data_IF_782676729010
#
_entry.id   IF_782676729010
#
_cell.length_a   1.000
_cell.length_b   1.000
_cell.length_c   1.000
_cell.angle_alpha   90.00
_cell.angle_beta   90.00
_cell.angle_gamma   90.00
#
_symmetry.space_group_name_H-M   'P 1'
#
loop_
_entity.id
_entity.type
_entity.pdbx_description
1 polymer ?
#
# COMPACT_ATOMS: atom_id res chain seq x y z
N UNK A 1 -25.83 -30.00 15.37
CA UNK A 1 -24.87 -28.43 15.36
C UNK A 1 -26.12 -27.82 14.46
N UNK A 2 -26.50 -26.29 15.20
CA UNK A 2 -27.33 -25.24 15.06
C UNK A 2 -26.66 -24.63 13.44
N UNK A 3 -27.42 -25.19 12.35
CA UNK A 3 -27.15 -24.93 10.68
C UNK A 3 -27.14 -23.28 10.63
N UNK A 4 -27.96 -22.68 11.76
CA UNK A 4 -27.55 -21.05 11.53
C UNK A 4 -25.93 -20.87 12.05
N UNK A 5 -25.78 -21.49 12.99
CA UNK A 5 -23.85 -20.67 13.29
C UNK A 5 -22.69 -21.31 12.14
N UNK A 6 -23.64 -22.71 11.72
CA UNK A 6 -22.47 -22.91 10.05
C UNK A 6 -22.79 -22.21 9.30
N UNK A 7 -23.96 -21.93 8.68
CA UNK A 7 -24.09 -21.10 7.60
C UNK A 7 -23.38 -19.78 7.98
N UNK A 8 -23.39 -18.92 9.07
CA UNK A 8 -22.87 -17.37 9.45
C UNK A 8 -21.55 -17.61 9.46
N UNK A 9 -21.01 -18.51 9.77
CA UNK A 9 -19.70 -18.30 9.58
C UNK A 9 -18.60 -18.84 8.01
N UNK A 10 -19.57 -19.49 7.06
CA UNK A 10 -19.39 -20.06 6.34
C UNK A 10 -19.82 -18.44 4.67
N UNK A 11 -20.53 -17.38 5.38
CA UNK A 11 -21.21 -16.42 4.51
C UNK A 11 -20.87 -15.10 5.57
N UNK A 12 -20.08 -15.08 6.35
CA UNK A 12 -20.11 -13.67 6.42
C UNK A 12 -20.42 -12.55 5.74
N UNK A 13 -20.94 -11.65 6.54
CA UNK A 13 -21.75 -9.91 5.41
C UNK A 13 -20.79 -8.88 5.79
N UNK A 14 -19.60 -8.88 4.96
CA UNK A 14 -18.95 -7.80 5.09
C UNK A 14 -19.14 -6.34 4.57
N UNK A 15 -19.47 -5.78 5.09
CA UNK A 15 -20.20 -4.24 5.04
C UNK A 15 -18.99 -3.43 4.19
N UNK A 16 -19.44 -1.98 3.92
CA UNK A 16 -18.27 -1.63 3.34
C UNK A 16 -18.07 0.26 4.54
N UNK A 17 -19.01 0.09 5.37
CA UNK A 17 -18.29 1.30 6.49
C UNK A 17 -18.35 0.41 7.42
N UNK A 18 -17.72 1.61 8.65
CA UNK A 18 -16.36 1.02 9.81
C UNK A 18 -18.02 0.13 10.83
N UNK A 19 -18.88 0.90 11.02
CA UNK A 19 -20.27 0.52 11.67
C UNK A 19 -20.60 -1.08 11.47
N UNK A 20 -20.91 -1.12 10.19
CA UNK A 20 -21.30 -2.09 9.85
C UNK A 20 -20.20 -3.37 9.76
N UNK A 21 -18.68 -3.19 9.54
CA UNK A 21 -17.68 -3.96 10.19
C UNK A 21 -17.73 -4.37 11.47
N UNK A 22 -18.02 -3.42 12.30
CA UNK A 22 -18.35 -3.50 13.91
C UNK A 22 -19.14 -4.51 14.63
N UNK A 23 -20.91 -4.52 13.30
CA UNK A 23 -21.74 -5.21 14.08
C UNK A 23 -21.30 -6.50 13.40
N UNK A 24 -20.84 -7.20 12.08
CA UNK A 24 -20.30 -8.31 11.52
C UNK A 24 -19.55 -8.64 13.14
N UNK A 25 -18.30 -7.86 12.91
CA UNK A 25 -17.26 -8.74 14.59
C UNK A 25 -17.91 -9.30 15.73
N UNK A 26 -18.91 -8.51 15.91
CA UNK A 26 -20.03 -8.10 17.30
C UNK A 26 -20.69 -10.02 16.82
N UNK A 27 -21.17 -10.01 15.64
CA UNK A 27 -21.67 -11.58 15.29
C UNK A 27 -20.49 -12.64 14.83
N UNK A 28 -19.35 -12.28 14.87
CA UNK A 28 -18.52 -13.59 14.91
C UNK A 28 -17.93 -13.97 16.27
N UNK A 29 -17.99 -12.84 17.25
CA UNK A 29 -17.29 -13.56 18.44
C UNK A 29 -18.79 -13.96 19.37
N UNK A 30 -19.95 -13.75 18.77
CA UNK A 30 -21.73 -14.26 19.51
C UNK A 30 -20.52 -15.82 18.76
N UNK A 31 -20.89 -15.91 17.35
CA UNK A 31 -20.64 -17.42 16.72
C UNK A 31 -19.17 -17.78 17.95
N UNK A 32 -17.82 -17.23 18.16
CA UNK A 32 -17.03 -17.93 18.51
C UNK A 32 -17.63 -18.15 20.18
N UNK A 33 -18.00 -17.27 20.99
CA UNK A 33 -18.37 -18.03 22.05
C UNK A 33 -19.60 -18.99 22.26
N UNK A 34 -20.51 -19.12 21.37
CA UNK A 34 -21.51 -20.19 21.06
C UNK A 34 -20.60 -21.63 20.91
N UNK A 35 -19.37 -21.25 20.32
CA UNK A 35 -18.41 -22.58 19.52
C UNK A 35 -17.64 -22.98 20.90
N UNK A 36 -17.55 -22.16 21.57
CA UNK A 36 -16.66 -22.43 22.95
C UNK A 36 -17.50 -23.25 23.77
N UNK A 37 -18.77 -22.54 24.27
CA UNK A 37 -19.56 -23.14 25.20
C UNK A 37 -20.12 -24.76 24.83
N UNK A 38 -20.50 -24.89 23.39
CA UNK A 38 -20.39 -25.84 22.72
C UNK A 38 -19.39 -27.27 23.29
N UNK A 39 -18.27 -26.50 22.98
CA UNK A 39 -17.07 -27.42 22.99
C UNK A 39 -16.98 -28.07 24.63
N UNK A 40 -17.39 -27.19 25.49
CA UNK A 40 -17.14 -27.08 26.82
C UNK A 40 -18.34 -27.87 27.39
N UNK A 41 -19.40 -28.12 26.94
CA UNK A 41 -20.45 -28.57 27.04
C UNK A 41 -20.44 -30.62 26.63
N UNK A 42 -19.19 -30.55 25.52
CA UNK A 42 -19.46 -32.06 24.66
C UNK A 42 -18.31 -32.96 25.75
N UNK A 43 -18.88 -34.32 25.44
CA UNK A 43 -17.44 -35.25 25.91
C UNK A 43 -16.55 -35.14 24.92
N UNK A 44 -15.82 -36.18 24.91
CA UNK A 44 -14.47 -35.87 24.10
C UNK A 44 -14.64 -37.87 22.84
N UNK A 45 -15.65 -37.67 23.23
CA UNK A 45 -16.59 -39.16 22.83
C UNK A 45 -17.06 -38.41 21.14
N UNK A 46 -17.85 -37.39 21.41
CA UNK A 46 -17.95 -36.69 20.32
C UNK A 46 -17.11 -36.46 19.06
N UNK A 47 -16.38 -37.29 18.72
CA UNK A 47 -15.52 -36.78 17.55
C UNK A 47 -15.68 -35.94 16.72
N UNK A 48 -16.96 -36.67 16.06
CA UNK A 48 -17.62 -35.28 14.69
C UNK A 48 -17.95 -33.72 14.87
N UNK A 49 -18.83 -33.76 16.20
CA UNK A 49 -18.87 -32.60 16.88
C UNK A 49 -18.05 -31.57 16.95
N UNK A 50 -16.63 -32.17 17.67
CA UNK A 50 -15.74 -31.61 17.88
C UNK A 50 -15.09 -31.11 16.89
N UNK A 51 -15.01 -31.95 15.75
CA UNK A 51 -14.35 -31.46 14.23
C UNK A 51 -14.82 -30.54 13.38
N UNK A 52 -16.19 -30.59 13.63
CA UNK A 52 -16.71 -29.36 13.45
C UNK A 52 -17.08 -28.54 14.45
N UNK A 53 -16.85 -27.80 15.39
CA UNK A 53 -16.68 -26.64 16.06
C UNK A 53 -15.02 -26.42 15.89
N UNK A 54 -13.75 -27.17 15.85
CA UNK A 54 -12.36 -27.25 15.50
C UNK A 54 -12.89 -25.93 13.84
N UNK A 55 -13.89 -26.88 13.15
CA UNK A 55 -14.12 -25.97 11.55
C UNK A 55 -14.43 -24.57 11.89
N UNK A 56 -15.14 -24.65 13.01
CA UNK A 56 -16.09 -23.17 12.71
C UNK A 56 -14.96 -22.37 13.42
N UNK A 57 -14.17 -22.13 14.17
CA UNK A 57 -13.39 -21.61 15.29
C UNK A 57 -12.65 -21.30 14.07
N UNK A 58 -11.54 -21.96 13.05
CA UNK A 58 -10.44 -21.73 12.27
C UNK A 58 -11.76 -20.87 10.93
N UNK A 59 -12.99 -20.76 10.67
CA UNK A 59 -13.34 -19.71 9.63
C UNK A 59 -13.56 -18.31 10.55
N UNK A 60 -14.02 -18.35 12.03
CA UNK A 60 -14.47 -16.99 12.87
C UNK A 60 -13.29 -16.36 12.54
N UNK A 61 -12.38 -17.30 13.27
CA UNK A 61 -10.72 -16.41 13.01
C UNK A 61 -10.29 -15.73 11.91
N UNK A 62 -10.73 -16.50 10.94
CA UNK A 62 -10.30 -16.02 9.75
C UNK A 62 -11.06 -14.76 9.14
N UNK A 63 -12.42 -14.99 9.57
CA UNK A 63 -13.79 -14.21 9.54
C UNK A 63 -13.15 -12.71 10.12
N UNK A 64 -12.44 -12.52 11.39
CA UNK A 64 -12.35 -11.74 11.93
C UNK A 64 -11.06 -10.76 12.08
N UNK A 65 -9.84 -11.48 11.08
CA UNK A 65 -8.69 -11.08 10.49
C UNK A 65 -8.85 -10.57 9.04
N UNK A 66 -10.06 -10.64 8.80
CA UNK A 66 -10.60 -9.90 7.28
C UNK A 66 -11.62 -8.45 7.31
N UNK A 67 -11.98 -8.92 9.03
CA UNK A 67 -12.75 -7.34 9.36
C UNK A 67 -11.70 -6.70 9.87
N UNK A 68 -10.85 -6.83 10.65
CA UNK A 68 -9.59 -6.27 11.00
C UNK A 68 -8.74 -5.67 9.74
N UNK A 69 -8.61 -6.26 9.06
CA UNK A 69 -8.02 -6.08 7.39
C UNK A 69 -9.11 -5.07 7.10
N UNK A 70 -10.33 -4.75 6.70
CA UNK A 70 -10.94 -3.85 6.13
C UNK A 70 -11.46 -2.61 7.12
N UNK A 71 -11.69 -2.76 7.96
CA UNK A 71 -11.52 -2.18 9.16
C UNK A 71 -10.13 -0.43 9.13
N UNK A 72 -8.90 -1.46 8.89
CA UNK A 72 -8.13 -0.68 8.96
C UNK A 72 -8.36 0.59 7.71
N UNK A 73 -8.54 0.54 6.50
CA UNK A 73 -9.58 1.49 5.47
C UNK A 73 -10.45 2.14 6.29
N UNK A 74 -11.82 1.76 6.70
CA UNK A 74 -12.87 1.96 6.71
C UNK A 74 -12.47 2.76 8.25
N UNK A 75 -11.38 2.89 8.72
CA UNK A 75 -11.15 4.14 10.44
C UNK A 75 -10.72 5.30 9.67
N UNK A 76 -10.60 5.39 8.66
CA UNK A 76 -10.27 6.66 7.68
C UNK A 76 -12.00 7.67 7.81
N UNK A 77 -13.04 7.05 8.25
CA UNK A 77 -14.35 7.94 8.18
C UNK A 77 -13.86 8.61 9.35
N UNK A 78 -13.19 8.60 10.46
CA UNK A 78 -13.42 9.32 11.49
C UNK A 78 -12.22 10.76 11.01
N UNK A 79 -11.19 10.74 10.14
CA UNK A 79 -10.44 11.87 10.06
C UNK A 79 -11.51 12.59 8.66
N UNK A 80 -12.30 12.32 7.87
CA UNK A 80 -13.10 12.57 7.50
C UNK A 80 -14.05 13.43 8.28
N UNK A 81 -14.99 12.93 9.43
CA UNK A 81 -15.38 13.80 10.61
C UNK A 81 -15.02 15.08 11.29
N UNK A 82 -13.66 14.46 11.53
CA UNK A 82 -12.49 15.25 11.83
C UNK A 82 -11.96 16.49 11.24
N UNK A 83 -11.94 16.48 9.66
CA UNK A 83 -11.79 17.35 9.03
C UNK A 83 -13.16 18.56 8.70
N UNK A 84 -14.22 17.95 8.83
CA UNK A 84 -15.48 18.52 8.78
C UNK A 84 -15.70 19.47 9.96
N UNK A 85 -15.32 18.91 11.26
CA UNK A 85 -15.63 19.31 12.57
C UNK A 85 -14.96 20.74 12.79
N UNK A 86 -13.38 20.68 11.92
CA UNK A 86 -12.26 21.48 11.92
C UNK A 86 -12.51 22.80 11.09
N UNK A 87 -13.30 22.35 9.70
CA UNK A 87 -13.66 23.40 8.98
C UNK A 87 -14.64 24.36 9.67
N UNK A 88 -15.90 24.08 10.10
CA UNK A 88 -16.72 24.59 10.97
C UNK A 88 -15.95 25.21 12.03
N UNK A 89 -15.45 25.19 13.40
CA UNK A 89 -14.47 25.33 14.34
C UNK A 89 -13.77 26.21 13.70
N UNK A 90 -12.88 26.08 12.75
CA UNK A 90 -11.95 27.25 12.02
C UNK A 90 -12.87 28.77 11.75
N UNK A 91 -14.08 27.86 11.05
CA UNK A 91 -14.72 29.58 10.33
C UNK A 91 -15.18 30.44 11.14
N UNK A 92 -15.97 29.61 12.56
CA UNK A 92 -16.70 30.36 13.82
C UNK A 92 -15.11 31.13 14.41
N UNK A 93 -14.18 30.26 14.63
CA UNK A 93 -13.38 31.18 15.42
C UNK A 93 -12.99 32.40 14.70
N UNK A 94 -12.67 32.73 13.31
CA UNK A 94 -12.06 33.51 12.84
C UNK A 94 -13.40 35.29 12.56
N UNK A 95 -14.54 34.30 12.82
CA UNK A 95 -15.35 35.65 13.25
C UNK A 95 -15.47 35.55 14.35
N UNK A 96 -15.47 35.06 15.34
CA UNK A 96 -15.23 35.70 16.47
C UNK A 96 -14.02 36.26 17.13
N UNK A 97 -12.92 36.33 16.06
CA UNK A 97 -11.32 36.55 16.17
C UNK A 97 -12.30 38.31 16.68
N UNK A 98 -11.13 38.55 17.90
CA UNK A 98 -11.82 40.17 18.32
C UNK A 98 -10.40 41.24 17.56
N UNK A 99 -10.87 41.18 16.56
CA UNK A 99 -10.13 41.96 15.45
C UNK A 99 -10.77 43.84 15.32
N UNK A 100 -9.86 44.91 15.73
CA UNK A 100 -9.93 45.79 15.18
C UNK A 100 -11.01 46.15 14.23
N UNK A 101 -12.18 46.98 14.53
CA UNK A 101 -13.25 48.01 13.47
C UNK A 101 -12.44 48.56 12.42
N UNK A 102 -10.68 49.00 11.95
CA UNK A 102 -10.18 49.02 11.03
C UNK A 102 -10.29 47.80 10.08
N UNK A 103 -10.31 46.40 10.79
CA UNK A 103 -9.90 45.35 9.74
C UNK A 103 -11.45 44.89 9.60
N UNK A 104 -12.31 45.02 10.08
CA UNK A 104 -13.90 44.98 9.99
C UNK A 104 -14.41 45.83 8.60
N UNK A 105 -13.64 47.04 7.84
CA UNK A 105 -14.06 48.21 7.49
C UNK A 105 -13.52 47.89 6.13
N UNK A 106 -12.76 46.59 6.01
CA UNK A 106 -12.12 45.95 4.46
C UNK A 106 -13.31 45.37 4.02
N UNK A 107 -13.04 45.49 2.58
CA UNK A 107 -13.99 44.76 1.64
C UNK A 107 -13.23 43.27 1.31
N UNK A 108 -13.47 42.10 2.24
CA UNK A 108 -12.85 41.02 2.25
C UNK A 108 -13.41 40.28 1.27
N UNK A 109 -15.11 40.18 0.89
CA UNK A 109 -16.31 38.89 1.13
C UNK A 109 -15.25 38.25 -0.07
N UNK A 110 -14.82 38.96 -1.23
CA UNK A 110 -14.24 37.86 -2.54
C UNK A 110 -12.78 37.47 -2.12
N UNK A 111 -11.84 38.03 -1.64
CA UNK A 111 -10.99 37.59 -1.34
C UNK A 111 -11.09 36.18 -0.51
N UNK A 112 -12.37 36.49 0.69
CA UNK A 112 -12.62 35.36 1.67
C UNK A 112 -12.95 34.20 0.70
N UNK A 113 -13.84 34.33 -0.06
CA UNK A 113 -14.46 33.34 -1.32
C UNK A 113 -13.95 33.09 -1.69
N UNK A 114 -12.84 33.08 -2.12
CA UNK A 114 -11.47 32.36 -3.02
C UNK A 114 -10.47 31.36 -2.28
N UNK A 115 -10.51 32.43 -0.97
CA UNK A 115 -9.86 31.41 0.11
C UNK A 115 -10.43 29.83 0.08
N UNK A 116 -11.75 30.39 0.50
CA UNK A 116 -12.61 28.54 1.27
C UNK A 116 -13.31 27.92 -0.07
N UNK A 117 -13.42 28.44 -1.80
CA UNK A 117 -13.11 27.73 -2.93
C UNK A 117 -11.76 26.78 -3.15
N UNK A 118 -10.95 27.77 -2.74
CA UNK A 118 -9.47 27.15 -2.96
C UNK A 118 -9.01 26.03 -2.20
N UNK A 119 -9.46 25.98 -0.89
CA UNK A 119 -9.70 24.91 0.25
C UNK A 119 -10.54 24.22 0.20
N UNK A 120 -11.74 24.24 -0.85
CA UNK A 120 -12.56 23.04 -1.45
C UNK A 120 -12.42 22.21 -2.51
N UNK A 121 -11.07 22.90 -3.46
CA UNK A 121 -10.47 22.30 -4.83
C UNK A 121 -8.98 21.66 -4.32
N UNK A 122 -8.63 21.93 -2.86
CA UNK A 122 -7.76 20.60 -2.05
C UNK A 122 -8.22 19.56 -1.44
N UNK A 123 -9.85 19.66 -1.00
CA UNK A 123 -10.68 18.71 -0.75
C UNK A 123 -11.35 17.56 -1.73
N UNK A 124 -10.98 18.17 -2.68
CA UNK A 124 -11.40 17.58 -4.34
C UNK A 124 -9.94 16.70 -4.66
N UNK A 125 -8.80 17.52 -4.85
CA UNK A 125 -7.64 16.55 -5.02
C UNK A 125 -7.25 15.47 -4.14
N UNK A 126 -7.50 15.46 -2.89
CA UNK A 126 -7.43 14.39 -1.76
C UNK A 126 -8.43 13.48 -2.32
N UNK A 127 -9.42 13.47 -2.74
CA UNK A 127 -9.81 12.22 -3.36
C UNK A 127 -9.65 11.73 -4.87
N UNK A 128 -8.55 12.48 -5.56
CA UNK A 128 -7.66 12.26 -6.02
C UNK A 128 -7.06 10.99 -5.65
N UNK A 129 -5.93 10.99 -5.08
CA UNK A 129 -4.73 10.78 -4.19
C UNK A 129 -5.51 9.53 -3.12
N UNK A 130 -7.16 9.46 -3.09
CA UNK A 130 -7.63 8.51 -2.26
C UNK A 130 -7.98 7.61 -3.30
N UNK A 131 -8.41 7.43 -4.16
CA UNK A 131 -8.47 7.03 -5.78
C UNK A 131 -6.99 6.10 -6.24
N UNK A 132 -5.88 6.99 -6.19
CA UNK A 132 -4.65 6.01 -6.57
C UNK A 132 -3.96 5.34 -5.43
N UNK A 133 -4.34 5.56 -3.78
CA UNK A 133 -4.02 4.50 -2.53
C UNK A 133 -5.13 3.56 -2.77
N UNK A 134 -6.50 3.43 -3.56
CA UNK A 134 -7.31 2.33 -3.57
C UNK A 134 -6.87 1.75 -4.85
N UNK A 135 -6.85 1.87 -5.81
CA UNK A 135 -6.14 1.48 -6.81
C UNK A 135 -4.56 0.23 -6.98
N UNK A 136 -3.75 0.96 -6.33
CA UNK A 136 -2.47 0.60 -5.53
C UNK A 136 -2.56 -0.62 -4.49
N UNK A 137 -3.58 -0.38 -3.58
CA UNK A 137 -3.81 -1.46 -2.51
C UNK A 137 -4.98 -2.38 -3.24
N UNK A 138 -5.64 -2.40 -4.33
CA UNK A 138 -6.54 -3.66 -4.41
C UNK A 138 -5.48 -3.99 -5.46
N UNK A 139 -4.65 -3.43 -6.12
CA UNK A 139 -3.66 -4.25 -6.99
C UNK A 139 -3.02 -4.86 -6.64
N UNK A 140 -2.06 -4.92 -5.20
CA UNK A 140 -1.24 -5.91 -4.39
C UNK A 140 -1.85 -6.72 -4.25
N UNK A 141 -3.36 -6.59 -3.45
CA UNK A 141 -4.01 -7.61 -2.39
C UNK A 141 -4.44 -8.38 -3.40
N UNK A 142 -5.11 -7.92 -5.13
CA UNK A 142 -5.31 -9.11 -5.95
C UNK A 142 -4.61 -10.03 -6.24
N UNK A 143 -2.70 -9.30 -6.56
CA UNK A 143 -1.80 -9.92 -7.00
C UNK A 143 -1.41 -11.51 -5.88
N UNK A 144 -1.64 -11.51 -4.17
CA UNK A 144 -1.45 -11.62 -3.06
C UNK A 144 -2.42 -13.08 -3.02
N UNK A 145 -3.34 -12.77 -3.72
CA UNK A 145 -4.56 -13.55 -3.55
C UNK A 145 -4.40 -14.47 -4.64
N UNK A 146 -4.36 -14.08 -5.75
CA UNK A 146 -4.03 -14.73 -7.01
C UNK A 146 -3.05 -15.77 -6.80
N UNK A 147 -1.78 -15.28 -6.22
CA UNK A 147 -0.49 -16.20 -5.82
C UNK A 147 -0.40 -17.69 -5.14
N UNK A 148 -1.43 -16.86 -3.83
CA UNK A 148 -2.30 -18.05 -2.94
C UNK A 148 -3.36 -18.74 -3.19
N UNK A 149 -4.22 -18.63 -4.37
CA UNK A 149 -4.86 -19.87 -4.92
C UNK A 149 -4.22 -20.21 -5.87
N UNK A 150 -3.17 -19.94 -6.38
CA UNK A 150 -2.19 -20.42 -7.60
C UNK A 150 -1.63 -21.96 -6.31
N UNK A 151 -1.15 -21.88 -5.49
CA UNK A 151 -0.49 -22.28 -4.88
C UNK A 151 -1.01 -23.32 -3.97
N UNK A 152 -2.04 -22.95 -3.43
CA UNK A 152 -3.24 -24.04 -3.09
C UNK A 152 -3.67 -25.13 -3.71
N UNK A 153 -3.67 -24.54 -4.82
CA UNK A 153 -4.17 -25.47 -5.91
C UNK A 153 -3.13 -25.74 -6.93
N UNK A 154 -1.99 -25.90 -7.07
CA UNK A 154 -0.72 -26.74 -7.15
C UNK A 154 -0.77 -27.66 -6.35
N UNK A 155 -0.97 -27.46 -4.87
CA UNK A 155 -0.93 -28.63 -4.09
C UNK A 155 -1.98 -29.91 -4.08
N UNK A 156 -3.10 -29.10 -4.36
CA UNK A 156 -4.39 -29.83 -4.44
C UNK A 156 -4.06 -30.39 -6.24
N UNK A 157 -3.22 -30.05 -6.94
CA UNK A 157 -2.97 -30.35 -8.50
C UNK A 157 -2.47 -32.27 -8.20
N UNK A 158 -1.59 -31.93 -6.96
CA UNK A 158 -0.03 -32.59 -6.65
C UNK A 158 -0.73 -33.92 -6.24
N UNK A 159 -1.22 -33.93 -5.24
CA UNK A 159 -2.28 -34.83 -4.42
C UNK A 159 -3.05 -35.99 -5.18
N UNK A 160 -4.14 -35.14 -5.84
CA UNK A 160 -4.81 -35.80 -6.74
C UNK A 160 -4.48 -36.64 -7.64
N UNK A 161 -2.91 -35.79 -8.39
CA UNK A 161 -2.70 -36.76 -9.37
C UNK A 161 -1.83 -38.23 -9.00
N UNK A 162 -0.68 -37.70 -7.52
CA UNK A 162 -1.02 -39.26 -7.13
C UNK A 162 -1.93 -40.15 -6.72
N UNK A 163 -3.04 -39.70 -6.70
CA UNK A 163 -4.25 -40.58 -6.16
C UNK A 163 -4.38 -40.79 -7.31
N UNK A 164 -4.73 -40.09 -8.41
CA UNK A 164 -5.46 -40.87 -9.97
C UNK A 164 -4.64 -42.35 -10.74
N UNK A 165 -3.20 -41.74 -10.23
CA UNK A 165 -2.23 -42.47 -10.79
C UNK A 165 -2.22 -43.81 -10.15
N UNK A 166 -2.04 -44.04 -8.97
CA UNK A 166 -2.60 -45.28 -7.96
C UNK A 166 -3.63 -46.09 -8.30
N UNK A 167 -4.52 -45.47 -9.28
CA UNK A 167 -5.72 -46.16 -9.00
C UNK A 167 -5.64 -47.52 -10.49
N UNK A 168 -5.84 -48.41 -10.45
CA UNK A 168 -5.86 -49.54 -11.23
C UNK A 168 -6.76 -49.10 -12.56
N UNK A 169 -6.23 -49.36 -13.83
CA UNK A 169 -7.61 -48.99 -14.73
C UNK A 169 -8.46 -50.26 -15.87
N UNK A 170 -8.91 -51.23 -14.61
CA UNK A 170 -8.80 -52.43 -15.21
C UNK A 170 -10.20 -52.36 -15.26
N UNK A 171 -11.17 -51.87 -14.89
CA UNK A 171 -12.53 -51.50 -14.19
C UNK A 171 -12.73 -50.19 -14.10
N UNK A 172 -13.91 -49.73 -14.43
CA UNK A 172 -14.67 -48.40 -13.57
C UNK A 172 -14.67 -47.15 -15.19
N UNK A 173 -15.95 -46.85 -15.62
CA UNK A 173 -16.13 -45.86 -16.66
C UNK A 173 -16.21 -45.05 -15.43
N UNK A 174 -16.81 -44.74 -14.11
CA UNK A 174 -17.28 -43.80 -13.21
C UNK A 174 -15.84 -42.90 -12.49
N UNK A 175 -14.78 -43.64 -12.62
CA UNK A 175 -13.51 -43.28 -12.05
C UNK A 175 -13.14 -42.23 -13.41
N UNK A 176 -13.44 -42.64 -15.04
CA UNK A 176 -12.78 -41.51 -16.05
C UNK A 176 -13.86 -40.48 -16.04
N UNK A 177 -15.18 -40.64 -15.40
CA UNK A 177 -15.94 -39.32 -15.41
C UNK A 177 -15.30 -38.27 -14.22
N UNK A 178 -15.12 -39.06 -13.10
CA UNK A 178 -14.58 -38.61 -12.17
C UNK A 178 -12.86 -37.42 -12.46
N UNK A 179 -12.19 -38.17 -13.22
CA UNK A 179 -11.00 -37.48 -13.79
C UNK A 179 -11.23 -37.05 -14.66
N UNK A 180 -12.11 -36.91 -15.63
CA UNK A 180 -12.66 -35.59 -16.95
C UNK A 180 -13.30 -34.53 -15.61
N UNK A 181 -13.94 -34.58 -15.26
CA UNK A 181 -14.68 -33.75 -14.63
C UNK A 181 -13.32 -32.89 -13.39
N UNK A 182 -12.80 -33.54 -12.97
CA UNK A 182 -11.39 -32.98 -12.56
C UNK A 182 -10.33 -32.55 -13.32
N UNK A 183 -9.97 -32.68 -14.59
CA UNK A 183 -9.14 -32.22 -15.41
C UNK A 183 -9.98 -30.87 -15.81
N UNK A 184 -11.43 -30.85 -16.14
CA UNK A 184 -12.03 -29.95 -16.44
C UNK A 184 -11.98 -28.69 -15.87
N UNK A 185 -12.53 -28.99 -14.25
CA UNK A 185 -12.06 -28.07 -12.82
C UNK A 185 -11.03 -27.53 -13.10
N UNK A 186 -9.61 -28.17 -13.32
CA UNK A 186 -8.31 -27.63 -13.33
C UNK A 186 -8.30 -26.25 -14.56
N UNK A 187 -8.92 -26.94 -15.53
CA UNK A 187 -8.81 -25.91 -16.68
C UNK A 187 -9.38 -24.61 -16.85
N UNK A 188 -10.54 -24.58 -16.32
CA UNK A 188 -11.04 -23.40 -15.66
C UNK A 188 -10.85 -22.62 -14.90
N UNK A 189 -10.09 -23.56 -13.54
CA UNK A 189 -9.02 -22.35 -13.18
C UNK A 189 -7.79 -22.10 -13.37
N UNK A 190 -7.46 -22.87 -14.36
CA UNK A 190 -5.99 -22.20 -15.17
C UNK A 190 -6.51 -20.67 -16.22
N UNK A 191 -7.46 -21.01 -16.51
CA UNK A 191 -8.05 -20.17 -17.39
C UNK A 191 -8.23 -19.10 -17.09
N UNK A 192 -8.89 -18.79 -15.89
CA UNK A 192 -9.37 -17.70 -14.67
C UNK A 192 -8.11 -17.42 -13.99
N UNK A 193 -7.25 -18.07 -13.44
CA UNK A 193 -5.68 -17.57 -13.31
C UNK A 193 -5.09 -16.88 -14.28
N UNK A 194 -5.08 -17.01 -15.34
CA UNK A 194 -4.16 -16.63 -16.77
C UNK A 194 -5.00 -15.67 -17.33
N UNK A 195 -6.72 -15.38 -16.95
CA UNK A 195 -6.88 -13.63 -17.86
C UNK A 195 -7.28 -12.67 -16.53
N UNK A 196 -7.20 -13.31 -14.99
CA UNK A 196 -6.51 -12.48 -13.79
C UNK A 196 -5.63 -11.99 -13.84
N UNK A 197 -4.26 -12.56 -14.22
CA UNK A 197 -2.87 -12.28 -14.70
C UNK A 197 -3.37 -11.19 -15.40
N UNK A 198 -3.42 -11.58 -16.61
CA UNK A 198 -3.79 -10.40 -18.01
C UNK A 198 -3.95 -8.89 -17.44
N UNK A 199 -4.88 -9.17 -16.32
CA UNK A 199 -5.86 -8.19 -15.80
C UNK A 199 -5.00 -7.16 -15.12
N UNK A 200 -3.58 -7.71 -14.19
CA UNK A 200 -2.99 -7.56 -12.94
C UNK A 200 -1.90 -6.80 -14.09
N UNK A 201 -1.58 -7.31 -14.78
CA UNK A 201 -0.56 -6.84 -16.12
C UNK A 201 -0.69 -5.02 -16.79
N UNK A 202 -1.85 -5.06 -16.85
CA UNK A 202 -2.46 -4.10 -17.47
C UNK A 202 -2.84 -2.57 -16.37
N UNK A 203 -3.15 -3.21 -15.23
CA UNK A 203 -3.25 -2.41 -14.63
C UNK A 203 -2.00 -1.69 -13.83
N UNK A 204 -0.94 -2.37 -13.61
CA UNK A 204 0.18 -2.27 -13.16
C UNK A 204 0.88 -1.17 -14.24
N UNK A 205 0.35 -1.17 -15.51
CA UNK A 205 0.90 -0.14 -16.17
C UNK A 205 -0.07 1.19 -16.00
N UNK A 206 -1.00 1.55 -15.37
CA UNK A 206 -1.79 3.19 -14.93
C UNK A 206 -1.23 3.04 -13.60
N UNK A 207 -0.58 1.97 -12.45
CA UNK A 207 -0.69 1.98 -11.06
C UNK A 207 0.49 3.52 -10.71
N UNK A 208 -0.18 4.45 -9.94
CA UNK A 208 0.26 5.28 -9.25
C UNK A 208 1.92 4.59 -8.04
N UNK A 209 3.22 4.84 -8.10
CA UNK A 209 4.00 4.81 -6.53
C UNK A 209 3.47 5.77 -5.80
N UNK A 210 2.88 5.26 -5.20
CA UNK A 210 2.10 6.08 -3.50
C UNK A 210 2.99 5.79 -2.48
N UNK A 211 4.10 4.61 -2.54
CA UNK A 211 5.29 4.91 -1.24
C UNK A 211 6.31 6.07 -1.70
N UNK A 212 6.01 6.63 -2.97
CA UNK A 212 7.07 8.11 -3.41
C UNK A 212 6.01 9.07 -2.64
N UNK A 213 5.05 9.15 -1.97
CA UNK A 213 4.31 10.12 -1.17
C UNK A 213 4.29 10.45 0.22
N UNK A 214 5.27 8.73 0.76
CA UNK A 214 5.56 8.45 2.22
C UNK A 214 6.65 8.36 2.69
N UNK A 215 7.75 8.27 1.40
CA UNK A 215 9.33 7.61 1.45
C UNK A 215 10.02 8.73 1.28
N UNK A 216 11.02 8.95 1.58
CA UNK A 216 11.90 10.21 1.03
C UNK A 216 12.14 10.52 -0.16
N UNK A 217 11.89 11.12 -1.38
CA UNK A 217 12.33 11.07 -3.00
C UNK A 217 14.07 10.98 -2.65
N UNK A 218 14.66 10.14 -3.52
CA UNK A 218 16.28 10.26 -3.33
C UNK A 218 17.17 10.66 -4.89
N UNK A 219 16.14 10.93 -5.79
CA UNK A 219 16.30 11.60 -7.10
C UNK A 219 14.99 11.68 -7.47
N UNK A 220 15.50 13.20 -7.96
CA UNK A 220 14.34 13.99 -8.77
C UNK A 220 13.42 13.16 -9.63
N UNK A 221 12.06 13.10 -9.37
CA UNK A 221 10.90 12.80 -9.95
C UNK A 221 10.16 13.60 -10.43
N UNK A 222 9.53 13.12 -11.86
CA UNK A 222 8.53 13.81 -12.92
C UNK A 222 7.37 13.95 -12.13
N UNK A 223 6.83 15.04 -12.07
CA UNK A 223 5.13 15.41 -11.59
C UNK A 223 4.21 16.37 -12.30
N UNK A 224 3.18 16.20 -11.76
CA UNK A 224 2.33 17.11 -12.61
C UNK A 224 1.45 18.13 -11.98
N UNK A 225 1.43 19.02 -11.90
CA UNK A 225 0.26 19.95 -10.78
C UNK A 225 -0.82 19.67 -11.51
N UNK A 226 -1.63 19.66 -10.39
CA UNK A 226 -2.95 19.13 -10.37
C UNK A 226 -4.20 20.31 -10.56
N UNK A 227 -3.60 21.76 -10.06
CA UNK A 227 -4.60 22.43 -9.97
C UNK A 227 -3.51 23.63 -10.01
N UNK A 228 -4.24 25.01 -10.96
CA UNK A 228 -3.66 26.25 -11.00
C UNK A 228 -2.82 26.43 -9.25
N UNK A 229 -1.79 26.98 -9.09
CA UNK A 229 -0.94 27.28 -8.07
C UNK A 229 -0.40 28.97 -7.61
N UNK A 230 -1.14 29.85 -7.70
CA UNK A 230 -0.33 31.33 -7.62
C UNK A 230 -0.52 31.77 -6.63
N UNK A 231 1.01 32.60 -6.50
CA UNK A 231 1.59 33.55 -5.51
C UNK A 231 2.44 34.68 -6.61
N UNK A 232 2.18 35.61 -5.58
CA UNK A 232 2.81 36.70 -5.75
C UNK A 232 4.16 37.21 -6.72
N UNK A 233 5.03 35.50 -6.21
CA UNK A 233 6.31 35.53 -6.91
C UNK A 233 6.31 34.82 -8.35
N UNK A 234 5.07 33.93 -7.90
CA UNK A 234 5.35 32.72 -9.56
C UNK A 234 3.87 31.72 -9.37
N UNK A 235 3.51 31.15 -10.70
CA UNK A 235 2.41 30.72 -11.09
C UNK A 235 2.70 29.53 -11.61
N UNK A 236 1.97 28.51 -11.57
CA UNK A 236 1.78 27.14 -11.73
C UNK A 236 0.56 26.62 -12.23
N UNK A 237 0.41 26.39 -13.51
CA UNK A 237 -0.69 26.04 -14.49
C UNK A 237 -1.34 24.28 -14.11
N UNK A 238 -2.48 23.88 -13.41
CA UNK A 238 -3.16 23.06 -13.94
C UNK A 238 -2.14 22.31 -14.96
N UNK A 239 -2.27 20.63 -15.28
CA UNK A 239 -1.32 20.22 -16.19
C UNK A 239 0.46 20.51 -16.04
N UNK A 240 0.52 21.55 -15.94
CA UNK A 240 1.78 21.76 -15.58
C UNK A 240 2.78 20.77 -15.75
N UNK A 241 3.67 20.10 -16.12
CA UNK A 241 4.78 19.26 -16.14
C UNK A 241 5.70 20.22 -15.06
N UNK A 242 6.53 19.13 -13.89
CA UNK A 242 7.03 19.69 -12.92
C UNK A 242 7.71 18.33 -12.41
N UNK A 243 9.21 19.02 -11.61
CA UNK A 243 10.35 17.74 -11.38
C UNK A 243 9.99 18.34 -9.89
N UNK A 244 9.62 16.85 -9.33
CA UNK A 244 9.90 16.95 -7.61
C UNK A 244 11.60 16.85 -7.60
N UNK A 245 11.63 17.83 -6.33
CA UNK A 245 13.00 17.57 -5.75
C UNK A 245 13.11 16.99 -4.41
N UNK A 246 12.50 17.16 -3.32
CA UNK A 246 12.44 16.62 -2.00
C UNK A 246 11.08 16.89 -1.53
N UNK A 247 10.17 15.86 -1.29
CA UNK A 247 8.62 15.78 -0.70
C UNK A 247 9.46 15.76 0.97
N UNK A 248 9.99 16.17 1.72
CA UNK A 248 10.22 16.37 2.64
C UNK A 248 10.59 18.41 3.37
N UNK A 249 10.66 18.94 2.18
CA UNK A 249 10.59 20.16 2.13
C UNK A 249 10.30 21.00 3.06
N UNK A 250 9.32 21.04 3.63
CA UNK A 250 8.23 21.62 3.84
C UNK A 250 9.07 22.15 5.51
N UNK A 251 9.51 21.21 6.10
CA UNK A 251 9.87 21.27 8.13
C UNK A 251 10.57 22.69 8.32
N UNK A 252 10.44 23.21 9.36
CA UNK A 252 10.65 24.50 9.63
C UNK A 252 11.80 24.78 9.25
N UNK A 253 13.08 24.26 9.73
CA UNK A 253 14.08 24.32 9.24
C UNK A 253 14.86 24.71 7.32
N UNK A 254 13.95 24.19 6.92
CA UNK A 254 14.40 23.87 5.49
C UNK A 254 13.29 24.94 4.83
N UNK A 255 12.19 26.04 5.00
CA UNK A 255 11.21 26.93 4.81
C UNK A 255 12.53 28.18 4.48
N UNK A 256 12.93 28.72 5.79
CA UNK A 256 14.15 29.65 5.73
C UNK A 256 14.98 29.47 5.17
N UNK A 257 15.73 28.25 4.42
CA UNK A 257 16.41 28.70 3.43
C UNK A 257 16.10 28.40 1.93
N UNK A 258 14.72 28.15 2.23
CA UNK A 258 14.32 28.97 0.34
C UNK A 258 13.77 29.83 0.52
N UNK A 259 13.11 31.09 1.37
CA UNK A 259 13.18 32.14 1.33
C UNK A 259 14.28 32.81 1.13
N UNK A 260 15.01 32.62 1.46
CA UNK A 260 16.39 33.43 0.91
C UNK A 260 16.93 33.33 -0.04
N UNK A 261 16.59 31.96 -1.06
CA UNK A 261 17.19 31.91 -2.42
C UNK A 261 16.16 32.91 -3.55
N UNK A 262 14.88 32.84 -3.38
CA UNK A 262 13.86 33.75 -4.09
C UNK A 262 14.26 35.24 -4.05
N UNK A 263 15.44 35.54 -2.85
CA UNK A 263 15.59 37.09 -3.76
C UNK A 263 16.80 37.51 -3.86
N UNK A 264 17.66 36.59 -4.31
CA UNK A 264 19.11 36.88 -4.67
C UNK A 264 19.19 36.88 -6.63
N UNK A 265 17.93 37.05 -6.88
CA UNK A 265 18.29 37.16 -8.66
C UNK A 265 18.06 38.19 -9.14
N UNK A 266 18.69 39.18 -8.58
CA UNK A 266 19.03 40.42 -9.63
C UNK A 266 20.95 40.74 -9.49
N UNK A 267 21.24 40.99 -10.92
CA UNK A 267 22.04 41.53 -11.19
C UNK A 267 23.17 41.11 -10.93
N UNK A 268 24.39 40.31 -11.21
CA UNK A 268 25.66 40.61 -11.00
C UNK A 268 26.42 39.82 -11.92
N UNK A 269 26.84 40.79 -13.43
CA UNK A 269 27.51 40.30 -14.18
C UNK A 269 29.33 40.06 -14.04
N UNK A 270 29.84 39.14 -15.20
CA UNK A 270 31.29 39.06 -15.23
C UNK A 270 32.34 39.55 -14.22
N UNK A 271 33.28 38.83 -13.43
CA UNK A 271 34.79 39.07 -13.50
C UNK A 271 35.68 37.92 -13.22
N UNK A 272 36.78 37.69 -13.76
CA UNK A 272 37.47 36.09 -13.65
C UNK A 272 38.32 36.12 -12.82
N UNK A 273 38.41 34.98 -11.88
CA UNK A 273 40.32 35.52 -11.74
C UNK A 273 40.39 33.93 -11.30
N UNK A 274 41.73 33.53 -11.74
CA UNK A 274 42.43 32.20 -11.81
C UNK A 274 43.14 32.03 -10.52
N UNK A 275 43.28 30.39 -10.48
CA UNK A 275 44.52 29.91 -9.45
C UNK A 275 44.74 28.55 -9.97
N UNK A 276 45.47 28.51 -11.06
CA UNK A 276 46.23 26.68 -11.17
C UNK A 276 47.06 26.65 -9.78
N UNK A 277 47.42 25.58 -9.22
CA UNK A 277 48.25 24.35 -9.61
C UNK A 277 48.15 22.78 -9.04
N UNK A 278 48.10 21.60 -9.65
CA UNK A 278 48.77 20.80 -10.04
C UNK A 278 49.75 20.61 -8.81
N UNK A 279 49.77 19.03 -8.69
CA UNK A 279 50.87 18.31 -8.27
C UNK A 279 50.82 16.90 -8.41
N UNK A 280 50.61 15.81 -8.86
CA UNK A 280 51.53 14.60 -9.33
C UNK A 280 51.96 13.70 -8.28
N UNK A 281 51.81 12.29 -8.11
CA UNK A 281 52.19 10.96 -8.27
C UNK A 281 51.65 9.95 -8.73
N UNK A 282 51.81 9.48 -9.81
CA UNK A 282 52.70 8.42 -9.98
C UNK A 282 52.91 7.08 -9.71
N UNK A 283 52.51 6.44 -9.81
CA UNK A 283 52.98 4.75 -10.03
C UNK A 283 52.21 4.03 -10.67
N UNK A 284 51.62 3.68 -11.68
CA UNK A 284 51.97 2.62 -12.69
C UNK A 284 52.41 1.36 -11.84
N UNK A 285 51.58 0.12 -12.74
CA UNK A 285 51.51 -1.01 -13.18
C UNK A 285 52.25 -2.22 -12.84
N UNK A 286 51.44 -3.65 -13.27
CA UNK A 286 50.75 -3.68 -14.56
C UNK A 286 49.91 -5.11 -14.18
N UNK A 287 49.30 -5.44 -14.72
CA UNK A 287 49.01 -6.51 -16.22
C UNK A 287 49.36 -7.77 -15.91
N UNK A 288 48.95 -8.61 -16.19
CA UNK A 288 47.95 -9.07 -17.14
C UNK A 288 47.79 -10.88 -16.97
N UNK A 289 47.23 -11.22 -17.55
CA UNK A 289 47.21 -12.70 -18.33
C UNK A 289 45.94 -13.70 -18.06
N UNK A 290 45.11 -14.10 -18.82
CA UNK A 290 44.83 -14.53 -19.84
C UNK A 290 44.85 -16.06 -20.16
N UNK A 291 43.72 -16.71 -20.44
CA UNK A 291 43.96 -18.00 -21.15
C UNK A 291 42.73 -18.53 -20.70
N UNK A 292 41.68 -18.55 -21.89
CA UNK A 292 41.33 -19.56 -22.86
C UNK A 292 40.93 -20.88 -23.00
N UNK A 293 40.01 -21.41 -23.87
CA UNK A 293 39.40 -22.74 -23.63
C UNK A 293 39.05 -23.54 -23.14
N UNK A 294 38.00 -24.49 -22.51
CA UNK A 294 37.75 -25.16 -24.14
C UNK A 294 36.08 -26.27 -23.55
N UNK A 295 34.97 -25.68 -24.46
CA UNK A 295 34.05 -26.48 -24.96
C UNK A 295 34.57 -28.53 -24.62
N UNK A 296 33.79 -28.85 -23.99
CA UNK A 296 33.63 -30.54 -24.37
C UNK A 296 32.19 -30.89 -23.82
N UNK A 297 31.56 -31.24 -25.15
CA UNK A 297 30.50 -32.11 -24.91
C UNK A 297 30.16 -33.38 -24.30
N UNK A 298 30.08 -33.50 -23.18
CA UNK A 298 29.83 -35.44 -22.88
C UNK A 298 28.21 -35.50 -21.94
N UNK A 299 27.58 -36.40 -23.43
CA UNK A 299 26.26 -37.01 -23.01
C UNK A 299 27.13 -38.28 -21.82
N UNK A 300 26.38 -37.83 -20.56
CA UNK A 300 26.50 -39.40 -20.09
C UNK A 300 24.95 -39.76 -19.72
N UNK A 301 24.70 -41.08 -20.27
CA UNK A 301 23.33 -41.35 -20.51
C UNK A 301 23.26 -42.53 -19.41
N UNK A 302 22.85 -42.18 -18.27
CA UNK A 302 22.69 -43.55 -17.31
C UNK A 302 21.60 -43.13 -16.45
N UNK A 303 20.34 -43.34 -16.68
CA UNK A 303 19.38 -43.77 -15.60
C UNK A 303 19.81 -44.33 -14.49
N UNK A 304 18.84 -44.33 -13.57
CA UNK A 304 18.21 -44.99 -12.96
C UNK A 304 18.44 -44.44 -10.83
N UNK A 305 17.85 -43.33 -10.62
CA UNK A 305 17.27 -43.91 -9.01
C UNK A 305 15.92 -42.74 -9.14
N UNK A 306 14.81 -43.34 -8.64
CA UNK A 306 14.19 -42.74 -8.26
C UNK A 306 13.87 -41.76 -7.12
N UNK A 307 13.17 -40.85 -6.76
CA UNK A 307 12.85 -39.70 -5.82
C UNK A 307 13.60 -38.73 -5.57
N UNK A 308 14.14 -38.04 -6.57
CA UNK A 308 13.81 -36.24 -6.23
C UNK A 308 12.64 -35.36 -5.98
N UNK A 309 12.39 -35.44 -5.01
CA UNK A 309 11.10 -34.74 -4.91
C UNK A 309 11.64 -32.78 -4.68
N UNK A 310 11.20 -33.00 -6.16
CA UNK A 310 11.25 -31.55 -6.86
C UNK A 310 11.05 -30.78 -5.52
N UNK A 311 11.85 -30.07 -4.56
CA UNK A 311 12.37 -29.17 -3.47
C UNK A 311 11.79 -27.60 -3.97
N UNK A 312 10.57 -27.69 -4.35
CA UNK A 312 10.23 -26.39 -4.83
C UNK A 312 10.26 -25.33 -3.37
N UNK A 313 10.79 -24.27 -3.41
CA UNK A 313 10.41 -23.35 -2.47
C UNK A 313 9.11 -23.22 -1.98
N UNK A 314 8.98 -23.26 -0.89
CA UNK A 314 8.00 -22.54 0.24
C UNK A 314 8.10 -20.97 -0.27
N UNK A 315 6.45 -20.41 -1.06
CA UNK A 315 6.48 -19.01 -1.59
C UNK A 315 6.72 -18.44 -0.08
N UNK A 316 8.40 -18.17 -0.79
CA UNK A 316 8.92 -16.89 0.09
C UNK A 316 7.99 -15.79 0.84
N UNK A 317 7.42 -15.72 1.52
CA UNK A 317 6.07 -14.49 2.20
C UNK A 317 6.83 -13.32 1.70
N UNK A 318 7.28 -13.04 0.54
CA UNK A 318 8.54 -11.96 -0.06
C UNK A 318 8.26 -11.08 -0.78
N UNK A 319 7.40 -11.42 -1.69
CA UNK A 319 6.65 -10.38 -2.67
C UNK A 319 6.26 -9.17 -2.47
N UNK A 320 6.12 -8.31 -1.11
CA UNK A 320 6.30 -7.14 -0.59
C UNK A 320 7.54 -6.46 -0.77
N UNK A 321 7.56 -5.45 -1.48
CA UNK A 321 8.78 -4.48 -1.25
C UNK A 321 8.88 -4.30 -0.25
N UNK A 322 9.87 -4.43 0.96
CA UNK A 322 9.63 -3.80 2.41
C UNK A 322 9.74 -1.74 2.17
N UNK A 323 8.94 -1.85 2.37
CA UNK A 323 8.19 0.23 2.25
C UNK A 323 8.43 0.02 3.57
N UNK A 324 9.45 0.75 4.64
CA UNK A 324 9.18 1.70 5.29
C UNK A 324 8.39 2.61 5.74
N UNK A 325 6.81 2.08 5.77
CA UNK A 325 5.80 2.89 6.39
C UNK A 325 6.31 3.42 7.84
N UNK A 326 6.84 4.58 8.23
CA UNK A 326 7.36 5.12 9.76
C UNK A 326 6.60 4.48 10.72
N UNK A 327 6.91 3.05 11.49
CA UNK A 327 6.31 3.03 12.76
C UNK A 327 7.03 3.54 13.73
N UNK A 328 6.25 4.34 14.38
CA UNK A 328 6.91 5.41 15.51
C UNK A 328 7.45 4.77 16.53
N UNK A 329 8.78 5.10 16.55
CA UNK A 329 10.16 4.58 17.43
C UNK A 329 9.50 4.72 18.91
N UNK A 330 8.65 3.55 19.56
CA UNK A 330 8.29 3.97 21.11
C UNK A 330 9.54 3.20 21.37
N UNK A 331 10.83 4.26 22.05
CA UNK A 331 11.81 3.59 22.51
C UNK A 331 11.01 2.66 24.12
N UNK A 332 11.91 2.04 24.62
CA UNK A 332 11.23 1.39 25.84
C UNK A 332 11.39 1.99 27.04
N UNK A 333 10.45 1.21 27.69
CA UNK A 333 11.03 1.15 29.64
C UNK A 333 10.09 0.61 29.67
N UNK A 334 10.49 -1.12 30.26
CA UNK A 334 10.03 -2.08 31.18
C UNK A 334 9.08 -1.24 32.35
N UNK A 335 7.62 -1.29 32.57
CA UNK A 335 7.46 -1.12 34.14
C UNK A 335 5.75 -2.69 34.01
N UNK A 336 6.04 -3.47 34.75
CA UNK A 336 4.65 -4.46 35.01
C UNK A 336 3.58 -3.82 36.06
N UNK A 337 2.49 -4.11 35.46
CA UNK A 337 1.36 -4.63 36.38
C UNK A 337 -0.18 -5.31 35.23
N UNK A 338 -0.73 -6.43 35.90
CA UNK A 338 -1.66 -7.07 35.72
C UNK A 338 -2.86 -6.08 35.21
N UNK A 339 -3.48 -6.67 34.84
CA UNK A 339 -5.16 -6.43 35.22
C UNK A 339 -5.89 -5.13 33.89
N UNK A 340 -6.91 -5.53 33.29
CA UNK A 340 -7.71 -5.30 32.40
C UNK A 340 -7.51 -4.73 30.92
N UNK A 341 -8.26 -5.62 30.17
CA UNK A 341 -8.55 -5.66 28.67
C UNK A 341 -9.79 -4.88 28.45
N UNK A 342 -9.48 -3.39 27.95
CA UNK A 342 -9.97 -2.90 27.20
C UNK A 342 -8.90 -1.85 27.03
N UNK A 343 -8.41 -2.03 25.53
CA UNK A 343 -7.80 -1.54 24.64
C UNK A 343 -8.32 -0.57 24.08
N UNK A 344 -8.82 0.81 24.25
CA UNK A 344 -9.32 1.65 23.59
C UNK A 344 -8.15 2.28 22.67
N UNK A 345 -8.42 1.53 21.57
CA UNK A 345 -7.11 2.07 20.28
C UNK A 345 -7.06 3.69 19.59
N UNK A 346 -7.04 4.40 20.76
CA UNK A 346 -6.59 5.45 20.05
C UNK A 346 -5.34 6.49 20.77
N UNK A 347 -4.20 5.34 21.05
CA UNK A 347 -3.25 6.55 21.74
C UNK A 347 -2.03 6.06 20.90
N UNK A 348 -1.64 7.77 20.33
CA UNK A 348 -0.28 7.88 19.93
C UNK A 348 -0.30 8.44 18.29
N UNK A 349 -1.32 8.89 17.70
CA UNK A 349 -1.23 9.53 16.52
C UNK A 349 -1.83 10.82 17.10
N UNK A 350 -1.42 11.89 17.36
CA UNK A 350 -2.00 13.09 17.56
C UNK A 350 -3.32 13.85 16.49
N UNK A 351 -4.62 13.98 16.73
CA UNK A 351 -5.62 14.11 15.12
C UNK A 351 -5.40 15.16 14.39
N UNK A 352 -4.34 16.19 15.01
CA UNK A 352 -3.83 17.39 14.63
C UNK A 352 -2.12 17.91 14.93
N UNK A 353 -1.31 16.75 14.83
CA UNK A 353 -0.19 16.52 15.86
C UNK A 353 0.80 16.31 15.30
N UNK A 354 1.35 16.35 13.79
CA UNK A 354 2.64 16.42 12.95
C UNK A 354 3.07 17.83 12.04
N UNK A 355 3.31 18.61 13.01
CA UNK A 355 3.57 20.19 12.13
C UNK A 355 3.27 20.18 10.57
N UNK A 356 2.17 21.25 10.41
CA UNK A 356 1.81 21.33 9.18
C UNK A 356 2.49 22.27 8.14
N UNK A 357 4.05 22.16 8.69
CA UNK A 357 5.22 22.33 8.18
C UNK A 357 5.10 20.89 7.33
N UNK A 358 5.27 19.42 7.51
CA UNK A 358 5.30 18.92 6.88
C UNK A 358 5.10 18.79 5.28
N UNK A 359 4.36 19.05 4.88
CA UNK A 359 3.19 18.40 3.74
C UNK A 359 3.72 19.72 2.27
N UNK A 360 4.24 20.28 2.54
CA UNK A 360 4.80 21.40 1.20
C UNK A 360 6.00 19.98 0.25
N UNK A 361 5.71 20.14 -0.75
CA UNK A 361 7.04 19.60 -1.73
C UNK A 361 7.69 20.35 -2.25
N UNK A 362 9.44 20.33 -2.74
CA UNK A 362 9.87 21.17 -3.28
C UNK A 362 9.78 20.68 -4.62
N UNK A 363 9.61 21.50 -5.37
CA UNK A 363 9.77 21.78 -7.00
C UNK A 363 10.18 22.40 -7.50
N UNK A 364 10.28 22.23 -9.48
CA UNK A 364 10.84 22.70 -10.10
C UNK A 364 10.25 22.56 -11.36
N UNK A 365 9.66 23.98 -12.10
CA UNK A 365 9.33 23.54 -13.27
C UNK A 365 10.21 23.32 -14.55
N UNK A 366 10.15 22.16 -15.54
CA UNK A 366 10.65 21.84 -16.51
C UNK A 366 11.99 22.51 -17.01
N UNK A 367 11.61 23.70 -17.28
CA UNK A 367 11.88 24.71 -17.56
C UNK A 367 13.39 25.73 -16.55
N UNK A 368 13.20 25.03 -15.71
CA UNK A 368 14.15 25.45 -14.63
C UNK A 368 14.04 27.01 -13.88
N UNK A 369 12.91 27.50 -14.34
CA UNK A 369 12.87 28.70 -14.06
C UNK A 369 12.35 29.27 -13.05
N UNK A 370 11.01 28.73 -12.45
CA UNK A 370 10.33 28.01 -11.22
C UNK A 370 11.12 27.43 -10.27
N UNK A 371 11.31 27.68 -9.04
CA UNK A 371 11.46 26.27 -7.72
C UNK A 371 11.02 27.18 -6.80
N UNK A 372 10.00 26.08 -6.72
CA UNK A 372 9.00 26.63 -5.66
C UNK A 372 8.83 25.65 -4.45
N UNK A 373 8.01 25.62 -3.12
CA UNK A 373 7.60 25.18 -2.35
C UNK A 373 5.86 24.58 -2.54
N UNK A 374 5.14 23.58 -2.63
CA UNK A 374 3.95 23.71 -3.11
C UNK A 374 3.15 22.75 -1.95
N UNK A 375 1.47 23.10 -1.68
CA UNK A 375 1.10 21.97 -0.88
C UNK A 375 1.33 20.55 -1.35
N UNK A 376 1.70 19.45 -1.02
CA UNK A 376 1.69 17.85 -1.90
C UNK A 376 0.28 17.69 -2.34
N UNK A 377 -0.40 18.07 -1.83
CA UNK A 377 -1.56 17.63 -2.45
C UNK A 377 -1.83 18.40 -3.90
N UNK A 378 -1.54 19.33 -4.30
CA UNK A 378 -1.61 19.74 -5.59
C UNK A 378 -0.69 19.10 -6.83
N UNK A 379 0.28 18.27 -6.39
CA UNK A 379 1.42 17.48 -6.95
C UNK A 379 1.17 15.77 -7.25
N UNK A 380 0.98 15.74 -8.30
CA UNK A 380 0.81 14.29 -8.79
C UNK A 380 1.68 13.66 -9.30
N UNK A 381 1.74 12.09 -8.87
CA UNK A 381 3.28 11.63 -9.73
C UNK A 381 2.66 10.57 -10.75
N UNK A 382 2.79 10.84 -11.79
CA UNK A 382 2.16 10.15 -13.00
C UNK A 382 3.15 8.68 -13.48
N UNK A 383 3.86 8.84 -13.09
CA UNK A 383 4.53 7.72 -13.50
C UNK A 383 4.70 6.18 -12.99
N UNK A 384 4.33 5.61 -14.02
CA UNK A 384 3.76 3.73 -13.45
C UNK A 384 4.57 3.21 -12.07
N UNK A 385 4.41 2.90 -11.64
CA UNK A 385 4.97 1.96 -10.65
C UNK A 385 5.78 0.92 -11.14
N UNK A 386 7.01 1.13 -11.27
CA UNK A 386 7.79 0.24 -12.12
C UNK A 386 7.98 -1.38 -11.24
N UNK A 387 8.26 -1.37 -10.01
CA UNK A 387 8.08 -2.05 -9.28
C UNK A 387 6.81 -3.14 -9.49
N UNK A 388 5.32 -2.66 -9.71
CA UNK A 388 4.18 -3.40 -9.51
C UNK A 388 4.33 -3.94 -11.33
N UNK A 389 5.36 -3.41 -11.80
CA UNK A 389 5.14 -3.49 -13.62
C UNK A 389 5.79 -4.80 -13.61
N UNK A 390 7.13 -4.49 -12.70
CA UNK A 390 8.03 -6.01 -12.70
C UNK A 390 7.55 -7.09 -11.92
N UNK A 391 6.78 -6.87 -11.05
CA UNK A 391 5.89 -8.20 -10.39
C UNK A 391 4.92 -8.44 -11.07
N UNK A 392 4.25 -7.43 -11.95
CA UNK A 392 2.79 -8.38 -13.11
C UNK A 392 3.64 -8.89 -13.56
N UNK A 393 4.72 -9.27 -14.67
CA UNK A 393 5.57 -9.76 -16.00
C UNK A 393 6.18 -11.03 -14.83
N UNK A 394 6.55 -11.15 -13.91
CA UNK A 394 7.36 -12.03 -13.08
C UNK A 394 5.99 -12.91 -12.21
#
# INVERSE_FOLDING_TARGET
>A
MDMEIRNACETPIFGYTHQSLEDEMARQQTIEGSSKWIRESVTSSNHDILNQISYITERVETNKDCLHYLAGITSMEDIYSDVTAFNAKRALRLIMENLDNKFWRRKLSGPINRCWQNLGRYSELATIHLKNAADFHQFYYDARHLETKLYDRHKKFLYNRGRFAEMNHEYYTNSSKELRDWLRSQFDHLNYVVNRSKQLIEQSKSLVPIYLRTNRIKSPVNGVMLCDYETPKFKLTAGERIVIIDNMAGGVQNKQKFLLRTGTNQEEDITSEASHNMTSDTLDICETDSDSHSRTEEIDDRSTDSNSYLRYPKPRITTMPYWNFGRGQTSGSEITSSDQTSSTFTENVSPLGQSSSKLHWHIRSIDGKVEALVPSVCVWIPSPDMEAQEKAIK
#
